data_IF_892839914611
#
_entry.id   IF_892839914611
#
_cell.length_a   1.000
_cell.length_b   1.000
_cell.length_c   1.000
_cell.angle_alpha   90.00
_cell.angle_beta   90.00
_cell.angle_gamma   90.00
#
_symmetry.space_group_name_H-M   'P 1'
#
loop_
_entity.id
_entity.type
_entity.pdbx_description
1 polymer ?
#
# COMPACT_ATOMS: atom_id res chain seq x y z
N UNK A 1 -10.14 -8.73 17.28
CA UNK A 1 -10.96 -9.13 16.30
C UNK A 1 -10.99 -9.99 15.55
N UNK A 2 -12.29 -11.24 15.50
CA UNK A 2 -12.48 -12.67 14.88
C UNK A 2 -12.19 -12.40 13.57
N UNK A 3 -11.42 -13.36 13.26
CA UNK A 3 -11.62 -13.40 11.71
C UNK A 3 -12.34 -14.08 11.24
N UNK A 4 -13.65 -13.97 10.57
CA UNK A 4 -14.60 -14.88 9.91
C UNK A 4 -14.21 -16.11 8.93
N UNK A 5 -14.50 -16.83 8.60
CA UNK A 5 -13.94 -18.30 8.39
C UNK A 5 -14.77 -17.99 7.49
N UNK A 6 -14.47 -18.37 6.13
CA UNK A 6 -15.18 -18.30 4.75
C UNK A 6 -14.72 -20.22 4.23
N UNK A 7 -15.26 -20.80 3.68
CA UNK A 7 -14.81 -22.15 3.11
C UNK A 7 -15.59 -21.91 1.77
N UNK A 8 -14.51 -22.57 0.62
CA UNK A 8 -14.20 -22.40 -0.57
C UNK A 8 -13.50 -23.65 -1.19
N UNK A 9 -14.38 -23.89 -2.31
CA UNK A 9 -13.95 -24.91 -3.10
C UNK A 9 -12.58 -24.60 -3.83
N UNK A 10 -10.94 -25.47 -3.55
CA UNK A 10 -10.46 -25.42 -4.38
C UNK A 10 -9.82 -26.51 -5.08
N UNK A 11 -9.04 -26.60 -6.08
CA UNK A 11 -8.74 -27.79 -6.76
C UNK A 11 -7.04 -27.89 -5.86
N UNK A 12 -6.52 -29.60 -5.51
CA UNK A 12 -6.12 -29.42 -4.52
C UNK A 12 -4.91 -29.96 -5.32
N UNK A 13 -4.34 -30.08 -6.64
CA UNK A 13 -3.02 -29.70 -6.90
C UNK A 13 -2.99 -28.83 -7.14
N UNK A 14 -3.33 -27.30 -7.38
CA UNK A 14 -3.13 -26.67 -7.83
C UNK A 14 -2.73 -25.91 -5.87
N UNK A 15 -3.34 -26.62 -4.96
CA UNK A 15 -2.65 -25.76 -3.72
C UNK A 15 -1.60 -26.61 -3.21
N UNK A 16 -1.34 -28.10 -3.41
CA UNK A 16 0.00 -28.42 -3.14
C UNK A 16 0.94 -28.02 -4.12
N UNK A 17 1.03 -27.49 -5.22
CA UNK A 17 1.97 -26.84 -6.31
C UNK A 17 1.99 -25.17 -5.72
N UNK A 18 0.99 -25.08 -5.08
CA UNK A 18 1.18 -22.93 -4.75
C UNK A 18 1.82 -23.59 -3.41
N UNK A 19 1.62 -24.14 -2.55
CA UNK A 19 2.19 -24.58 -0.93
C UNK A 19 4.14 -25.07 -1.27
N UNK A 20 3.57 -26.11 -2.13
CA UNK A 20 5.35 -26.31 -2.67
C UNK A 20 6.36 -24.80 -3.24
N UNK A 21 5.85 -23.77 -3.66
CA UNK A 21 6.39 -22.55 -4.04
C UNK A 21 6.65 -21.48 -2.87
N UNK A 22 5.15 -21.79 -2.28
CA UNK A 22 5.46 -20.58 -1.28
C UNK A 22 5.81 -21.12 0.69
N UNK A 23 6.48 -22.41 0.48
CA UNK A 23 6.52 -22.92 1.73
C UNK A 23 5.63 -22.94 3.03
N UNK A 24 4.78 -22.44 2.68
CA UNK A 24 3.55 -22.60 3.58
C UNK A 24 3.14 -23.81 4.00
N UNK A 25 3.17 -23.57 5.76
CA UNK A 25 3.09 -24.57 6.40
C UNK A 25 1.45 -25.27 6.47
N UNK A 26 0.42 -24.36 6.28
CA UNK A 26 -0.87 -24.59 6.08
C UNK A 26 -1.44 -24.24 5.00
N UNK A 27 -2.68 -24.97 4.29
CA UNK A 27 -3.32 -24.57 3.22
C UNK A 27 -3.72 -23.16 3.24
N UNK A 28 -4.47 -22.90 4.42
CA UNK A 28 -4.85 -21.66 5.10
C UNK A 28 -3.72 -20.24 5.01
N UNK A 29 -2.53 -20.82 5.41
CA UNK A 29 -1.44 -19.77 5.48
C UNK A 29 -1.24 -19.29 4.01
N UNK A 30 -1.31 -20.40 3.00
CA UNK A 30 -0.77 -20.71 1.61
C UNK A 30 -1.87 -19.26 0.70
N UNK A 31 -3.52 -19.56 1.04
CA UNK A 31 -4.24 -18.72 0.51
C UNK A 31 -4.29 -17.30 1.33
N UNK A 32 -4.24 -17.23 1.58
CA UNK A 32 -4.23 -15.84 2.87
C UNK A 32 -2.77 -15.22 2.20
N UNK A 33 -1.12 -15.34 2.07
CA UNK A 33 -0.10 -15.09 1.25
C UNK A 33 -0.96 -14.61 -0.46
N UNK A 34 -1.60 -15.64 -1.15
CA UNK A 34 -1.96 -16.19 -2.15
C UNK A 34 -3.21 -14.48 -2.28
N UNK A 35 -3.81 -14.30 -1.22
CA UNK A 35 -5.12 -13.26 -1.46
C UNK A 35 -4.22 -12.06 -1.23
N UNK A 36 -3.40 -12.12 -0.10
CA UNK A 36 -2.43 -10.63 0.20
C UNK A 36 -1.85 -9.99 -0.80
N UNK A 37 -1.20 -10.58 -1.80
CA UNK A 37 -0.56 -10.30 -2.72
C UNK A 37 -1.30 -10.34 -3.85
N UNK A 38 -2.56 -10.81 -4.57
CA UNK A 38 -3.34 -10.43 -5.61
C UNK A 38 -4.21 -8.93 -5.21
N UNK A 39 -4.88 -9.04 -3.49
CA UNK A 39 -5.25 -7.56 -3.46
C UNK A 39 -4.23 -6.51 -3.66
N UNK A 40 -2.25 -6.62 -2.86
CA UNK A 40 -1.46 -5.89 -3.32
C UNK A 40 -1.56 -5.23 -4.54
N UNK A 41 -1.47 -6.18 -5.57
CA UNK A 41 -0.80 -5.91 -7.16
C UNK A 41 -2.32 -5.54 -7.88
N UNK A 42 -3.41 -5.67 -7.44
CA UNK A 42 -4.79 -5.22 -7.69
C UNK A 42 -4.68 -3.49 -7.44
N UNK A 43 -4.29 -2.95 -6.19
CA UNK A 43 -4.24 -1.87 -5.66
C UNK A 43 -3.32 -1.11 -6.56
N UNK A 44 -2.25 -1.45 -6.67
CA UNK A 44 -1.00 -0.68 -7.25
C UNK A 44 -1.56 -0.51 -8.93
N UNK A 45 -2.00 -1.51 -9.19
CA UNK A 45 -2.75 -1.54 -10.67
C UNK A 45 -3.93 -0.37 -10.92
N UNK A 46 -4.53 -0.22 -10.38
CA UNK A 46 -5.80 0.70 -9.79
C UNK A 46 -5.32 2.17 -9.50
N UNK A 47 -4.15 2.21 -8.60
CA UNK A 47 -3.09 3.40 -8.73
C UNK A 47 -2.42 4.15 -9.70
N UNK A 48 -1.70 2.67 -10.32
CA UNK A 48 -0.84 3.46 -11.71
C UNK A 48 -2.17 3.97 -13.00
N UNK A 49 -3.59 3.13 -12.89
CA UNK A 49 -4.45 3.43 -13.89
C UNK A 49 -4.79 5.10 -13.37
N UNK A 50 -5.17 5.43 -12.65
CA UNK A 50 -5.30 6.57 -11.57
C UNK A 50 -4.53 7.29 -12.49
N UNK A 51 -3.08 7.65 -12.20
CA UNK A 51 -1.66 8.33 -12.60
C UNK A 51 -1.61 8.46 -14.04
N UNK A 52 -2.08 7.37 -14.78
CA UNK A 52 -2.19 7.50 -16.27
C UNK A 52 -3.53 8.14 -16.86
N UNK A 53 -4.54 8.29 -15.81
CA UNK A 53 -5.40 8.99 -16.65
C UNK A 53 -5.95 10.69 -16.17
N UNK A 54 -4.70 10.34 -14.89
CA UNK A 54 -4.66 12.23 -14.74
C UNK A 54 -3.08 12.23 -14.21
N UNK A 55 -2.52 12.40 -15.40
CA UNK A 55 -1.11 12.80 -15.41
C UNK A 55 -0.79 14.33 -14.58
N UNK A 56 0.21 14.48 -13.61
CA UNK A 56 0.24 15.25 -13.18
C UNK A 56 0.44 16.56 -14.18
N UNK A 57 0.10 17.57 -14.28
CA UNK A 57 -0.10 19.27 -14.61
C UNK A 57 1.38 19.15 -14.69
N UNK A 58 1.74 20.31 -15.42
CA UNK A 58 3.29 21.16 -15.49
C UNK A 58 3.34 21.25 -14.42
N UNK A 59 2.51 22.41 -13.66
CA UNK A 59 2.09 23.23 -12.72
C UNK A 59 2.60 22.03 -11.83
N UNK A 60 2.01 21.40 -11.12
CA UNK A 60 2.87 19.80 -10.19
C UNK A 60 4.19 19.25 -10.71
N UNK A 61 4.50 19.18 -11.82
CA UNK A 61 5.72 18.84 -12.14
C UNK A 61 7.13 19.79 -11.63
N UNK A 62 6.11 21.20 -11.85
CA UNK A 62 7.29 22.08 -11.79
C UNK A 62 7.57 22.28 -10.35
N UNK A 63 6.71 21.68 -9.03
CA UNK A 63 7.42 21.87 -7.82
C UNK A 63 8.08 20.54 -7.03
N UNK A 64 8.40 19.74 -8.22
CA UNK A 64 9.47 18.60 -8.10
C UNK A 64 10.70 19.03 -8.02
N UNK A 65 11.03 20.08 -9.13
CA UNK A 65 11.82 20.38 -9.61
C UNK A 65 12.54 21.63 -8.95
N UNK A 66 11.97 22.10 -7.34
CA UNK A 66 11.62 23.06 -6.87
C UNK A 66 12.90 22.83 -5.93
N UNK A 67 14.19 23.22 -5.56
CA UNK A 67 14.95 23.20 -4.69
C UNK A 67 14.40 23.75 -3.48
N UNK A 68 14.13 22.64 -2.49
CA UNK A 68 13.68 22.92 -1.27
C UNK A 68 14.89 22.53 -0.32
N UNK A 69 15.64 24.01 0.33
CA UNK A 69 16.52 23.80 0.95
C UNK A 69 15.28 23.95 2.09
N UNK A 70 15.11 22.06 2.86
CA UNK A 70 14.88 21.96 4.25
C UNK A 70 15.85 21.86 5.00
N UNK A 71 15.90 23.51 5.76
CA UNK A 71 16.00 23.85 7.37
C UNK A 71 15.52 23.54 8.18
N UNK A 72 15.80 22.48 8.54
CA UNK A 72 14.63 21.55 9.92
C UNK A 72 15.01 22.22 11.25
N UNK A 73 15.79 22.89 11.35
CA UNK A 73 15.95 23.44 12.18
C UNK A 73 15.88 25.39 12.34
N UNK A 74 15.00 25.60 11.38
CA UNK A 74 14.29 27.27 11.59
C UNK A 74 13.53 26.95 12.53
N UNK A 75 13.66 27.34 13.15
CA UNK A 75 12.28 27.95 14.58
C UNK A 75 11.97 28.81 14.74
N UNK A 76 11.97 29.82 13.27
CA UNK A 76 11.03 30.94 13.33
C UNK A 76 9.43 30.69 13.30
N UNK A 77 9.16 29.38 12.94
CA UNK A 77 7.53 29.30 13.03
C UNK A 77 7.26 27.91 13.74
N UNK A 78 6.54 28.86 14.89
CA UNK A 78 5.89 28.44 15.98
C UNK A 78 5.07 27.12 15.85
N UNK A 79 5.20 26.22 15.00
CA UNK A 79 3.92 25.11 14.82
C UNK A 79 2.12 24.87 15.52
N UNK A 80 3.59 24.89 17.33
CA UNK A 80 2.44 24.44 18.18
C UNK A 80 1.57 25.91 18.76
N UNK A 81 1.82 27.20 18.62
CA UNK A 81 0.75 28.08 18.04
C UNK A 81 0.03 27.41 17.02
N UNK A 82 0.66 27.66 15.98
CA UNK A 82 -0.36 27.57 14.80
C UNK A 82 -1.31 26.44 14.41
N UNK A 83 -1.22 25.11 15.11
CA UNK A 83 -1.36 24.00 14.83
C UNK A 83 -1.64 23.41 16.44
N UNK A 84 -1.35 23.28 17.44
CA UNK A 84 -1.54 22.96 18.53
C UNK A 84 -2.26 23.02 19.00
N UNK A 85 -3.47 21.99 18.74
CA UNK A 85 -5.57 22.28 18.99
C UNK A 85 -4.91 22.17 20.82
N UNK A 86 -5.05 23.44 21.62
CA UNK A 86 -5.64 23.63 22.95
C UNK A 86 -6.97 21.93 23.44
N UNK A 87 -6.40 21.07 23.72
CA UNK A 87 -7.05 19.79 24.67
C UNK A 87 -7.97 20.36 25.51
#
# INVERSE_FOLDING_TARGET
>A
MAREKATVTLDRGKLDEARALIGGKSMSEVIDAALDRLIRTERLRRDVEIYTRRPQSPNELAVDDLAVALNLDDDEVDYDALYGCST
#
